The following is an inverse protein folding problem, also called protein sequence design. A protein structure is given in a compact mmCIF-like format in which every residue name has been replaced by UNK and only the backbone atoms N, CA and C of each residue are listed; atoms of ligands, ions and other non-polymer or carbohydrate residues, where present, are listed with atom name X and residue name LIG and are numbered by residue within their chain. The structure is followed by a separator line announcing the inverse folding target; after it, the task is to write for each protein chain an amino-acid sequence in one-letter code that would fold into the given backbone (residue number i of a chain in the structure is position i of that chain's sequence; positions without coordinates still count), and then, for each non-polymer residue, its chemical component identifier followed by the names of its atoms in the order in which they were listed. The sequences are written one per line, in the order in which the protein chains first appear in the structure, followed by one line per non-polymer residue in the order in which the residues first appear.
data_IF_561235456162
#
_entry.id   IF_561235456162
#
_cell.length_a   1.000
_cell.length_b   1.000
_cell.length_c   1.000
_cell.angle_alpha   90.00
_cell.angle_beta   90.00
_cell.angle_gamma   90.00
#
_symmetry.space_group_name_H-M   'P 1'
#
loop_
_entity.id
_entity.type
_entity.pdbx_description
1 polymer ?
#
# COMPACT_ATOMS: atom_id res chain seq x y z
N UNK A 1 -1.49 2.14 -16.43
CA UNK A 1 -1.33 0.61 -16.55
C UNK A 1 -2.54 0.54 -17.49
N UNK A 2 -3.69 1.39 -17.71
CA UNK A 2 -4.72 1.65 -19.13
C UNK A 2 -3.85 1.30 -20.67
N UNK A 3 -2.85 2.51 -20.32
CA UNK A 3 -2.47 2.53 -22.11
C UNK A 3 -1.28 1.22 -22.17
N UNK A 4 -0.86 0.25 -20.96
CA UNK A 4 -0.26 -0.43 -20.87
C UNK A 4 -0.67 -1.83 -21.65
N UNK A 5 -2.63 -1.53 -21.09
CA UNK A 5 -3.10 -3.12 -21.62
C UNK A 5 -3.81 -2.72 -22.53
N UNK A 6 -3.87 -1.49 -23.49
CA UNK A 6 -4.36 -1.01 -24.73
C UNK A 6 -3.15 -1.35 -25.86
N UNK A 7 -1.93 -1.66 -25.28
CA UNK A 7 -0.59 -1.81 -26.19
C UNK A 7 -0.55 -0.50 -26.93
N UNK A 8 -0.64 0.37 -26.64
CA UNK A 8 -0.36 1.63 -27.87
C UNK A 8 0.86 2.95 -27.24
N UNK A 9 1.80 2.47 -28.22
CA UNK A 9 3.14 3.47 -28.09
C UNK A 9 2.41 4.57 -28.20
N UNK A 10 2.41 5.19 -29.10
CA UNK A 10 2.08 6.32 -29.62
C UNK A 10 1.27 7.25 -28.84
N UNK A 11 0.43 6.41 -27.81
CA UNK A 11 -0.66 7.48 -26.55
C UNK A 11 0.39 7.20 -25.50
N UNK A 12 1.12 6.08 -25.04
CA UNK A 12 2.15 6.48 -24.01
C UNK A 12 3.45 7.13 -24.19
N UNK A 13 3.46 7.83 -25.59
CA UNK A 13 4.89 8.33 -25.59
C UNK A 13 4.48 10.02 -25.58
N UNK A 14 2.61 10.46 -26.26
CA UNK A 14 2.10 11.60 -25.96
C UNK A 14 1.96 12.11 -24.35
N UNK A 15 1.83 10.60 -23.26
CA UNK A 15 1.19 11.14 -22.34
C UNK A 15 2.80 10.99 -21.65
N UNK A 16 3.77 10.37 -21.79
CA UNK A 16 4.96 10.63 -21.36
C UNK A 16 5.64 12.20 -21.34
N UNK A 17 6.17 12.78 -22.63
CA UNK A 17 5.87 14.04 -23.00
C UNK A 17 4.97 15.11 -21.89
N UNK A 18 3.67 14.66 -21.86
CA UNK A 18 2.89 15.65 -21.04
C UNK A 18 3.11 15.95 -19.39
N UNK A 19 3.00 14.27 -18.87
CA UNK A 19 3.98 13.89 -17.52
C UNK A 19 5.37 14.92 -17.42
N UNK A 20 5.71 14.93 -18.18
CA UNK A 20 7.42 15.68 -18.10
C UNK A 20 7.34 17.21 -18.12
N UNK A 21 6.25 17.69 -19.12
CA UNK A 21 6.19 19.10 -18.95
C UNK A 21 5.24 19.50 -17.91
N UNK A 22 4.53 18.93 -17.13
CA UNK A 22 3.68 19.20 -16.51
C UNK A 22 4.56 18.67 -15.01
N UNK A 23 5.39 18.18 -14.81
CA UNK A 23 6.22 17.93 -13.76
C UNK A 23 7.37 18.86 -13.63
N UNK A 24 7.69 20.15 -14.98
CA UNK A 24 8.61 20.37 -14.80
C UNK A 24 8.38 22.02 -14.69
N UNK A 25 6.90 21.84 -14.69
CA UNK A 25 5.88 23.05 -14.73
C UNK A 25 5.80 23.51 -13.29
N UNK A 26 5.10 22.57 -12.87
CA UNK A 26 4.92 22.20 -11.27
C UNK A 26 5.81 22.52 -10.39
N UNK A 27 7.02 22.24 -10.93
CA UNK A 27 8.26 22.27 -9.93
C UNK A 27 8.83 23.36 -10.12
N UNK A 28 8.70 24.49 -11.12
CA UNK A 28 9.69 25.84 -11.28
C UNK A 28 8.38 26.71 -10.96
N UNK A 29 6.99 26.84 -10.90
CA UNK A 29 6.08 27.71 -11.54
C UNK A 29 5.54 27.71 -10.05
N UNK A 30 4.56 26.48 -9.74
CA UNK A 30 3.84 26.26 -8.50
C UNK A 30 4.40 26.10 -7.20
N UNK A 31 5.44 24.95 -7.30
CA UNK A 31 5.74 24.80 -5.66
C UNK A 31 6.88 25.76 -5.34
N UNK A 32 7.24 26.96 -6.19
CA UNK A 32 8.45 28.40 -5.19
C UNK A 32 7.63 28.76 -4.99
N UNK A 33 6.03 28.85 -5.73
CA UNK A 33 4.41 30.55 -5.11
C UNK A 33 4.15 29.84 -4.00
N UNK A 34 4.16 28.64 -3.93
CA UNK A 34 3.49 27.95 -2.88
C UNK A 34 4.16 28.02 -1.07
N UNK A 35 5.58 27.45 -1.33
CA UNK A 35 6.08 27.42 -0.60
C UNK A 35 7.36 28.52 -0.32
N UNK A 36 7.35 29.44 -1.27
CA UNK A 36 7.98 30.23 -0.69
C UNK A 36 9.96 30.85 -0.74
N UNK A 37 10.44 29.31 -1.43
CA UNK A 37 11.69 28.88 -1.06
C UNK A 37 11.94 28.04 -2.58
N UNK A 38 13.39 28.17 -2.71
CA UNK A 38 13.65 27.11 -3.64
C UNK A 38 13.93 25.90 -3.50
N UNK A 39 13.57 24.64 -4.76
CA UNK A 39 13.31 23.61 -4.70
C UNK A 39 14.78 22.97 -4.34
N UNK A 40 16.23 23.37 -4.30
CA UNK A 40 17.00 22.42 -3.74
C UNK A 40 17.18 22.76 -1.79
N UNK A 41 16.41 23.39 -1.44
CA UNK A 41 16.25 23.38 0.17
C UNK A 41 15.76 22.29 0.39
N UNK A 42 15.02 21.84 0.11
CA UNK A 42 14.08 20.62 0.12
C UNK A 42 14.24 19.70 -0.20
N UNK A 43 14.49 18.58 1.01
CA UNK A 43 15.05 17.06 0.45
C UNK A 43 13.72 16.24 0.11
N UNK A 44 12.72 16.78 0.68
CA UNK A 44 11.76 15.92 -0.07
C UNK A 44 11.37 16.02 -1.44
N UNK A 45 10.89 17.09 -2.13
CA UNK A 45 11.16 17.38 -3.10
C UNK A 45 12.26 17.26 -4.45
N UNK A 46 13.37 17.28 -3.93
CA UNK A 46 14.27 16.21 -4.85
C UNK A 46 14.13 15.08 -4.76
N UNK A 47 13.95 14.15 -4.08
CA UNK A 47 13.42 12.69 -3.71
C UNK A 47 12.27 12.41 -4.21
N UNK A 48 11.31 13.21 -4.42
CA UNK A 48 10.11 13.34 -5.58
C UNK A 48 10.90 13.37 -7.11
N UNK A 49 11.32 14.62 -7.69
CA UNK A 49 12.10 14.24 -8.52
C UNK A 49 13.18 13.16 -9.21
N UNK A 50 14.00 13.06 -8.53
CA UNK A 50 14.95 11.87 -8.50
C UNK A 50 13.85 10.16 -9.09
N UNK A 51 12.69 9.99 -7.71
CA UNK A 51 12.21 8.92 -8.41
C UNK A 51 11.11 9.29 -10.08
N UNK A 52 10.94 10.22 -9.79
CA UNK A 52 10.22 10.61 -11.14
C UNK A 52 11.25 10.52 -12.25
N UNK A 53 12.27 11.19 -12.48
CA UNK A 53 13.40 10.99 -13.29
C UNK A 53 13.49 9.54 -13.85
N UNK A 54 13.77 8.30 -12.60
CA UNK A 54 14.12 7.03 -12.83
C UNK A 54 12.95 6.55 -13.62
N UNK A 55 11.62 6.86 -12.92
CA UNK A 55 10.25 6.04 -14.02
C UNK A 55 10.70 6.82 -15.23
N UNK A 56 10.59 7.77 -15.55
CA UNK A 56 10.47 8.91 -17.17
C UNK A 56 11.87 7.43 -17.85
N UNK A 57 13.22 7.12 -16.92
CA UNK A 57 14.09 6.53 -17.67
C UNK A 57 13.67 5.12 -18.23
N UNK A 58 13.03 4.46 -17.05
CA UNK A 58 12.39 3.19 -17.30
C UNK A 58 10.95 3.10 -18.35
N UNK A 59 10.21 4.38 -18.42
CA UNK A 59 9.06 4.25 -19.20
C UNK A 59 9.40 4.59 -20.97
N UNK A 60 10.87 5.35 -20.72
CA UNK A 60 11.33 5.68 -22.00
C UNK A 60 12.28 4.58 -22.56
N UNK A 61 12.79 3.31 -22.42
CA UNK A 61 13.35 1.98 -22.32
C UNK A 61 12.04 1.23 -22.68
N UNK A 62 10.69 1.08 -22.13
CA UNK A 62 9.47 0.57 -22.04
C UNK A 62 9.14 1.19 -23.71
N UNK A 63 9.24 2.52 -23.92
CA UNK A 63 8.89 2.74 -25.32
C UNK A 63 9.44 2.29 -26.42
N UNK A 64 11.18 2.30 -26.25
CA UNK A 64 12.26 1.94 -27.33
C UNK A 64 12.40 0.47 -27.52
N UNK A 65 11.66 -0.58 -26.52
CA UNK A 65 11.67 -2.14 -26.71
C UNK A 65 10.18 -2.41 -26.95
N UNK A 66 9.55 -1.72 -26.82
CA UNK A 66 8.24 -1.93 -27.36
C UNK A 66 7.08 -3.05 -25.97
N UNK A 67 6.01 -3.61 -26.44
CA UNK A 67 5.33 -4.24 -25.69
C UNK A 67 5.03 -5.74 -26.22
N UNK A 68 5.19 -6.73 -25.13
CA UNK A 68 5.05 -7.94 -25.37
C UNK A 68 3.39 -8.68 -25.86
N UNK A 69 3.74 -9.64 -26.64
CA UNK A 69 2.29 -9.84 -27.17
C UNK A 69 1.38 -10.95 -25.89
N UNK A 70 1.88 -11.57 -24.38
CA UNK A 70 1.38 -11.52 -23.39
C UNK A 70 1.49 -11.05 -22.26
N UNK A 71 0.37 -10.23 -21.98
CA UNK A 71 0.54 -9.28 -20.92
C UNK A 71 -0.39 -9.38 -19.91
N UNK A 72 -1.21 -10.56 -20.33
CA UNK A 72 -2.33 -10.64 -19.17
C UNK A 72 -1.70 -11.74 -18.07
N UNK A 73 -1.66 -11.17 -16.62
CA UNK A 73 -0.78 -12.38 -16.01
C UNK A 73 0.11 -11.33 -14.70
N UNK A 74 -0.14 -12.07 -13.63
CA UNK A 74 0.46 -11.13 -12.51
C UNK A 74 1.78 -11.54 -12.43
N UNK A 75 2.55 -10.75 -12.56
CA UNK A 75 4.47 -11.16 -12.53
C UNK A 75 4.82 -11.79 -11.25
N UNK A 76 4.09 -11.57 -10.34
CA UNK A 76 4.40 -12.36 -9.17
C UNK A 76 4.03 -13.73 -9.04
N UNK A 77 3.00 -14.05 -9.60
CA UNK A 77 2.58 -15.45 -9.91
C UNK A 77 3.40 -16.10 -10.61
N UNK A 78 4.30 -16.17 -11.47
CA UNK A 78 4.87 -16.72 -12.90
C UNK A 78 5.51 -17.75 -12.64
N UNK A 79 6.33 -17.54 -11.12
CA UNK A 79 7.24 -19.08 -10.84
C UNK A 79 6.69 -19.10 -9.20
N UNK A 80 6.46 -20.78 -9.00
CA UNK A 80 6.36 -20.93 -7.44
C UNK A 80 7.60 -21.05 -6.72
N UNK A 81 7.64 -20.39 -5.97
CA UNK A 81 8.89 -20.22 -5.50
C UNK A 81 8.10 -19.52 -3.99
N UNK A 82 9.22 -19.82 -2.49
CA UNK A 82 8.06 -19.22 -1.42
C UNK A 82 8.48 -17.60 -1.14
N UNK A 83 9.46 -17.44 -1.87
CA UNK A 83 9.58 -15.52 -1.79
C UNK A 83 8.47 -14.59 -2.68
N UNK A 84 8.42 -15.92 -3.74
CA UNK A 84 7.30 -15.07 -4.39
C UNK A 84 5.73 -14.75 -3.48
N UNK A 85 5.60 -16.56 -3.01
CA UNK A 85 4.52 -16.26 -2.16
C UNK A 85 4.35 -14.77 -1.05
N UNK A 86 5.57 -15.06 -0.56
CA UNK A 86 5.24 -14.05 0.73
C UNK A 86 5.56 -12.07 -0.02
N UNK A 87 6.03 -12.46 -1.37
CA UNK A 87 5.93 -10.91 -2.20
C UNK A 87 4.52 -10.97 -2.70
N UNK A 88 3.75 -12.12 -3.05
CA UNK A 88 2.38 -11.94 -3.50
C UNK A 88 1.41 -11.46 -1.96
N UNK A 89 1.83 -12.40 -0.60
CA UNK A 89 0.78 -11.98 0.21
C UNK A 89 1.07 -10.75 1.04
N UNK A 90 2.22 -10.17 0.67
CA UNK A 90 2.35 -8.63 1.11
C UNK A 90 1.62 -7.77 0.14
N UNK A 91 1.62 -7.89 -1.06
CA UNK A 91 1.04 -7.31 -2.00
C UNK A 91 -0.73 -7.17 -1.91
N UNK A 92 -1.23 -8.55 -1.39
CA UNK A 92 -2.44 -8.64 -1.24
C UNK A 92 -3.03 -7.74 0.32
N UNK A 93 -1.77 -7.55 1.42
CA UNK A 93 -2.32 -6.96 2.61
C UNK A 93 -2.66 -5.52 2.11
N UNK A 94 -1.78 -4.80 1.17
CA UNK A 94 -2.14 -3.26 1.09
C UNK A 94 -4.00 -2.75 0.90
N UNK A 95 -4.24 -2.38 1.80
CA UNK A 95 -5.40 -2.59 1.36
C UNK A 95 -6.03 -1.69 -0.71
N UNK A 96 -7.48 -2.01 -0.91
CA UNK A 96 -7.75 -1.81 -2.12
C UNK A 96 -6.79 -2.18 -3.66
N UNK A 97 -5.09 -2.33 -2.96
CA UNK A 97 -4.68 -1.85 -4.07
C UNK A 97 -4.72 -3.33 -4.91
N UNK A 98 -5.00 -5.06 -4.81
CA UNK A 98 -5.64 -5.44 -5.59
C UNK A 98 -6.55 -5.57 -5.99
N UNK A 99 -7.82 -4.76 -5.52
CA UNK A 99 -9.23 -5.30 -5.90
C UNK A 99 -8.94 -3.46 -7.12
N UNK A 100 -8.51 -2.89 -6.68
CA UNK A 100 -8.36 -2.08 -7.96
C UNK A 100 -7.52 -2.16 -9.54
N UNK A 101 -6.64 -3.17 -8.99
CA UNK A 101 -5.78 -3.41 -10.03
C UNK A 101 -6.90 -4.86 -10.72
N UNK A 102 -7.67 -5.89 -10.33
CA UNK A 102 -8.66 -6.69 -10.83
C UNK A 102 -9.79 -5.61 -11.85
N UNK A 103 -10.66 -4.36 -10.85
CA UNK A 103 -11.31 -3.71 -11.56
C UNK A 103 -10.88 -2.94 -12.84
N UNK A 104 -9.77 -2.66 -12.42
CA UNK A 104 -9.16 -2.13 -13.69
C UNK A 104 -8.30 -3.09 -14.78
N UNK A 105 -7.86 -4.13 -14.81
CA UNK A 105 -7.92 -5.26 -15.98
C UNK A 105 -9.22 -5.33 -16.39
N UNK A 106 -10.19 -5.72 -15.76
CA UNK A 106 -11.77 -5.72 -16.12
C UNK A 106 -11.94 -5.04 -17.08
N UNK A 107 -12.38 -3.67 -16.60
CA UNK A 107 -12.60 -2.40 -17.37
C UNK A 107 -11.85 -2.49 -18.82
N UNK A 108 -10.90 -2.59 -18.77
CA UNK A 108 -10.06 -2.08 -20.29
C UNK A 108 -9.39 -3.88 -20.83
N UNK A 109 -10.04 -4.85 -20.49
CA UNK A 109 -9.55 -6.07 -21.42
C UNK A 109 -10.91 -6.00 -21.56
N UNK A 110 -11.13 -6.86 -23.14
CA UNK A 110 -12.14 -7.59 -23.96
C UNK A 110 -12.51 -8.46 -22.89
N UNK A 111 -14.02 -8.74 -22.55
CA UNK A 111 -14.10 -9.90 -21.29
C UNK A 111 -15.54 -10.01 -21.70
N UNK A 112 -16.71 -11.36 -21.83
CA UNK A 112 -17.68 -11.52 -21.90
C UNK A 112 -18.09 -11.37 -20.36
N UNK A 113 -17.15 -11.74 -19.03
CA UNK A 113 -17.63 -12.22 -17.97
C UNK A 113 -18.25 -10.86 -17.17
N UNK A 114 -19.52 -10.82 -16.43
CA UNK A 114 -19.72 -9.78 -15.51
C UNK A 114 -18.59 -9.77 -14.11
N UNK A 115 -18.63 -8.32 -13.81
CA UNK A 115 -17.87 -8.40 -12.71
C UNK A 115 -17.60 -8.95 -11.70
N UNK A 116 -18.79 -9.39 -11.01
CA UNK A 116 -18.91 -10.54 -10.41
C UNK A 116 -17.83 -11.49 -10.54
N UNK A 117 -18.35 -12.61 -11.63
CA UNK A 117 -17.67 -13.53 -12.34
C UNK A 117 -16.54 -13.56 -12.56
N UNK A 118 -15.88 -12.06 -13.13
CA UNK A 118 -14.17 -11.92 -13.06
C UNK A 118 -13.67 -11.75 -11.41
N UNK A 119 -14.29 -11.38 -10.64
CA UNK A 119 -13.93 -11.53 -9.28
C UNK A 119 -13.59 -12.55 -9.14
N UNK A 120 -14.38 -13.83 -9.10
CA UNK A 120 -14.57 -14.89 -8.79
C UNK A 120 -13.05 -15.80 -9.40
N UNK A 121 -13.05 -15.36 -10.62
CA UNK A 121 -12.00 -16.64 -11.50
C UNK A 121 -10.85 -15.55 -11.05
N UNK A 122 -10.76 -14.39 -10.71
CA UNK A 122 -9.09 -14.24 -10.13
C UNK A 122 -9.06 -14.48 -8.77
N UNK A 123 -10.51 -14.64 -7.93
CA UNK A 123 -10.22 -15.72 -6.46
C UNK A 123 -9.52 -16.78 -6.58
N UNK A 124 -10.73 -17.79 -7.42
CA UNK A 124 -10.15 -18.71 -7.42
C UNK A 124 -8.71 -19.19 -8.11
N UNK A 125 -8.46 -18.68 -9.42
CA UNK A 125 -6.69 -18.46 -9.56
C UNK A 125 -5.52 -18.23 -8.40
N UNK A 126 -5.90 -17.22 -7.57
CA UNK A 126 -5.26 -16.86 -6.54
C UNK A 126 -5.41 -18.30 -5.85
N UNK A 127 -6.27 -18.42 -5.08
CA UNK A 127 -6.21 -19.83 -4.36
C UNK A 127 -5.36 -20.89 -5.13
N UNK A 128 -5.57 -21.16 -6.16
CA UNK A 128 -5.14 -22.48 -6.64
C UNK A 128 -3.65 -22.18 -7.01
N UNK A 129 -2.79 -20.74 -7.47
CA UNK A 129 -1.12 -20.72 -7.23
C UNK A 129 -1.12 -20.57 -5.63
N UNK A 130 -1.72 -20.29 -4.87
CA UNK A 130 -1.19 -19.98 -2.90
C UNK A 130 -1.20 -21.77 -3.16
N UNK A 131 -1.69 -22.61 -3.33
CA UNK A 131 -1.90 -23.62 -3.02
C UNK A 131 -0.53 -24.25 -3.47
N UNK A 132 -0.93 -24.28 -4.39
CA UNK A 132 0.85 -24.77 -6.04
C UNK A 132 1.71 -24.49 -4.94
N UNK A 133 1.90 -23.55 -4.72
CA UNK A 133 3.32 -22.95 -4.12
C UNK A 133 3.41 -23.59 -2.81
N UNK A 134 2.40 -23.85 -1.81
CA UNK A 134 2.60 -24.61 -0.78
C UNK A 134 2.76 -25.72 -1.01
N UNK A 135 1.91 -27.14 -2.26
CA UNK A 135 2.84 -28.24 -2.33
C UNK A 135 4.21 -28.11 -2.97
N UNK A 136 4.24 -27.24 -3.70
CA UNK A 136 5.75 -27.34 -4.47
C UNK A 136 6.79 -26.93 -2.86
N UNK A 137 6.90 -26.19 -2.00
CA UNK A 137 7.82 -26.16 -0.93
C UNK A 137 7.49 -27.42 -0.02
N UNK A 138 6.43 -27.95 0.65
CA UNK A 138 6.61 -28.79 0.97
C UNK A 138 6.95 -30.09 0.17
N UNK A 139 7.05 -30.20 -0.94
CA UNK A 139 7.40 -31.18 -1.73
C UNK A 139 9.60 -31.22 -2.22
N UNK A 140 9.65 -30.17 -1.76
CA UNK A 140 11.07 -29.75 -1.65
C UNK A 140 11.81 -30.21 0.06
N UNK A 141 11.10 -30.35 0.93
CA UNK A 141 11.09 -30.81 2.06
C UNK A 141 10.02 -31.46 2.40
N UNK A 142 9.80 -32.99 2.33
CA UNK A 142 9.37 -33.73 2.68
C UNK A 142 9.10 -34.32 4.27
N UNK A 143 8.12 -33.96 4.92
CA UNK A 143 8.08 -34.25 6.62
C UNK A 143 7.84 -35.92 6.30
N UNK A 144 8.38 -36.40 6.96
CA UNK A 144 7.67 -37.90 7.29
C UNK A 144 6.58 -37.70 7.79
N UNK A 145 5.40 -38.61 7.19
CA UNK A 145 4.47 -38.75 7.39
C UNK A 145 4.13 -38.97 8.83
N UNK A 146 3.17 -39.14 9.41
CA UNK A 146 2.65 -39.66 11.23
C UNK A 146 4.36 -39.28 12.49
N UNK A 147 5.07 -38.49 12.32
CA UNK A 147 5.84 -38.15 13.05
C UNK A 147 5.21 -36.74 12.85
N UNK A 148 6.19 -36.23 14.88
CA UNK A 148 5.19 -35.14 15.31
C UNK A 148 6.52 -34.12 14.90
N UNK A 149 5.62 -32.90 14.40
CA UNK A 149 6.96 -31.74 14.11
C UNK A 149 7.27 -31.40 15.33
N UNK A 150 8.47 -30.66 14.80
CA UNK A 150 9.76 -29.92 15.34
C UNK A 150 9.12 -28.69 16.82
N UNK A 151 9.70 -29.33 18.00
CA UNK A 151 9.41 -28.10 19.36
C UNK A 151 9.25 -27.08 18.56
N UNK A 152 10.48 -26.86 18.08
CA UNK A 152 10.89 -25.04 17.75
C UNK A 152 10.01 -24.35 17.13
N UNK A 153 9.22 -24.87 15.97
CA UNK A 153 8.57 -24.65 14.78
C UNK A 153 7.06 -24.39 15.73
N UNK A 154 6.59 -25.64 16.73
CA UNK A 154 5.43 -25.10 17.05
C UNK A 154 5.10 -24.02 18.31
N UNK A 155 6.47 -24.07 19.22
CA UNK A 155 6.74 -22.75 19.92
C UNK A 155 6.83 -21.24 19.49
N UNK A 156 7.84 -21.45 17.46
CA UNK A 156 8.33 -20.08 17.70
C UNK A 156 7.09 -19.89 16.95
N UNK A 157 6.36 -20.12 16.12
CA UNK A 157 4.75 -19.30 15.34
C UNK A 157 3.92 -19.00 16.18
N UNK A 158 3.37 -20.46 17.10
CA UNK A 158 2.40 -20.33 18.35
C UNK A 158 2.80 -18.81 19.44
N UNK A 159 4.13 -18.97 19.89
CA UNK A 159 4.61 -17.98 20.85
C UNK A 159 4.54 -16.36 19.80
N UNK A 160 5.03 -16.44 18.74
CA UNK A 160 4.61 -15.31 17.81
C UNK A 160 3.48 -14.95 17.99
N UNK A 161 2.64 -15.14 17.45
CA UNK A 161 0.96 -14.88 17.38
C UNK A 161 0.42 -15.03 18.84
N UNK A 162 0.73 -15.62 20.37
CA UNK A 162 0.67 -15.20 21.57
C UNK A 162 0.74 -13.96 21.96
N UNK A 163 2.55 -13.78 21.45
CA UNK A 163 2.93 -12.46 21.84
C UNK A 163 2.31 -11.10 20.94
N UNK A 164 1.26 -11.41 19.44
CA UNK A 164 1.01 -10.29 18.81
C UNK A 164 -0.25 -10.08 19.72
N UNK A 165 -0.77 -11.23 19.87
CA UNK A 165 -2.30 -10.94 20.81
C UNK A 165 -2.09 -10.11 21.87
N UNK A 166 -1.06 -10.35 22.82
CA UNK A 166 -1.43 -9.83 23.65
C UNK A 166 -0.87 -8.35 23.78
N UNK A 167 0.25 -7.88 22.41
CA UNK A 167 0.88 -6.70 22.31
C UNK A 167 -0.47 -5.83 22.10
N UNK A 168 -1.37 -6.33 21.29
CA UNK A 168 -2.80 -6.07 20.86
C UNK A 168 -3.82 -5.58 21.78
N UNK A 169 -4.02 -6.42 22.61
CA UNK A 169 -4.83 -6.02 23.97
C UNK A 169 -4.45 -5.12 24.95
N UNK A 170 -2.90 -5.41 25.48
CA UNK A 170 -2.33 -4.36 26.14
C UNK A 170 -1.68 -2.68 25.87
N UNK A 171 -1.44 -2.83 24.37
CA UNK A 171 -1.05 -1.71 23.62
C UNK A 171 -1.99 -0.40 23.73
N UNK A 172 -3.45 -0.35 23.77
CA UNK A 172 -4.03 0.55 23.97
C UNK A 172 -4.23 0.77 24.79
N UNK A 173 -4.36 -0.10 26.08
CA UNK A 173 -5.10 -0.05 28.01
C UNK A 173 -3.63 1.25 28.45
N UNK A 174 -1.92 0.28 28.08
CA UNK A 174 -1.02 1.35 28.22
C UNK A 174 -1.36 2.89 27.90
N UNK A 175 -1.62 2.94 26.09
CA UNK A 175 -1.54 4.05 25.63
C UNK A 175 -2.50 5.17 25.92
N UNK A 176 -3.99 4.43 26.25
CA UNK A 176 -4.87 5.34 27.23
C UNK A 176 -4.17 5.57 28.58
N UNK A 177 -4.04 4.98 29.21
CA UNK A 177 -3.56 5.34 30.88
C UNK A 177 -2.15 6.23 30.43
N UNK A 178 -1.27 6.20 29.52
CA UNK A 178 -0.10 7.29 30.14
C UNK A 178 -0.55 9.04 29.30
N UNK A 179 -1.96 8.23 28.09
CA UNK A 179 -2.21 9.59 27.55
C UNK A 179 -3.32 10.68 28.61
N UNK A 180 -3.61 10.16 29.42
CA UNK A 180 -4.70 10.59 30.86
C UNK A 180 -3.58 11.29 31.74
N UNK A 181 -2.46 10.43 32.11
CA UNK A 181 -1.22 10.97 32.80
C UNK A 181 -1.01 12.35 32.29
N UNK A 182 -0.58 12.61 31.15
CA UNK A 182 -0.54 13.73 30.38
C UNK A 182 -0.95 14.64 30.45
N UNK A 183 -2.69 14.78 30.89
CA UNK A 183 -3.18 15.99 30.90
C UNK A 183 -3.01 16.78 32.07
N UNK A 184 -2.79 17.85 31.42
CA UNK A 184 -2.10 19.52 33.00
C UNK A 184 -3.40 19.51 33.67
N UNK A 185 -3.28 19.49 34.55
CA UNK A 185 -4.25 20.28 35.72
C UNK A 185 -4.69 21.32 34.87
N UNK A 186 -5.89 21.78 34.50
CA UNK A 186 -6.17 23.11 34.42
C UNK A 186 -6.33 24.11 35.56
N UNK A 187 -4.84 24.72 35.60
CA UNK A 187 -5.20 25.89 36.38
C UNK A 187 -6.01 26.77 36.20
N UNK A 188 -6.92 27.39 36.78
CA UNK A 188 -8.27 28.52 36.87
C UNK A 188 -7.38 29.34 37.30
N UNK A 189 -6.52 30.34 36.63
CA UNK A 189 -5.98 31.68 36.38
C UNK A 189 -6.51 32.99 37.67
N UNK A 190 -8.04 32.85 36.89
CA UNK A 190 -9.14 33.72 37.38
C UNK A 190 -10.61 33.15 37.38
N UNK A 191 -11.22 33.13 38.67
CA UNK A 191 -12.25 32.70 38.79
C UNK A 191 -13.31 33.80 39.31
N UNK A 192 -13.92 34.60 38.81
CA UNK A 192 -14.72 35.78 38.90
C UNK A 192 -16.91 35.00 39.33
N UNK A 193 -16.85 35.29 40.46
CA UNK A 193 -17.83 34.62 41.40
C UNK A 193 -18.70 35.81 41.51
N UNK A 194 -19.70 36.05 40.60
CA UNK A 194 -20.79 37.04 40.15
C UNK A 194 -22.01 36.49 41.05
N UNK A 195 -22.39 37.27 42.13
CA UNK A 195 -23.07 37.22 43.16
C UNK A 195 -24.84 38.33 42.27
N UNK A 196 -25.70 37.76 41.74
CA UNK A 196 -27.22 38.70 41.38
C UNK A 196 -28.19 38.16 42.36
N UNK A 197 -28.80 39.63 43.01
CA UNK A 197 -29.96 39.33 43.61
C UNK A 197 -30.51 39.98 43.15
N UNK A 198 -31.41 38.89 42.15
CA UNK A 198 -32.75 39.15 41.71
C UNK A 198 -32.67 40.46 40.37
N UNK A 199 -33.20 41.33 40.54
CA UNK A 199 -33.36 42.17 39.00
C UNK A 199 -32.22 43.63 39.93
N UNK A 200 -31.20 43.60 40.57
CA UNK A 200 -30.61 44.34 40.76
C UNK A 200 -29.18 44.28 39.98
N UNK A 201 -28.61 45.60 39.98
CA UNK A 201 -26.90 45.54 39.06
C UNK A 201 -26.17 44.72 39.87
N UNK A 202 -25.48 43.91 39.51
CA UNK A 202 -23.68 43.14 40.32
C UNK A 202 -23.01 44.41 40.89
N UNK A 203 -22.97 43.99 41.94
CA UNK A 203 -22.03 44.49 43.02
C UNK A 203 -20.42 44.20 42.53
#
# INVERSE_FOLDING_TARGET
RIIYLKKHVHTKFYFLCFQFVVLHLWLVIIYPIWFQRAMPMNWAAVSIYIFKSFYFMLSSLQIRNGYPTRILGNFLTTRYSILRLLCYKLYCIIPFLYEMRVLMDWMFTPTSLSLTYYFMMEEIARNAWTQKCWRITYGRSPTKRAKNRGRCERYCIGGWILFAIIVVLWFPLVFFSVSTSLADPISIDHCEIKVRLSNYKEL
#
